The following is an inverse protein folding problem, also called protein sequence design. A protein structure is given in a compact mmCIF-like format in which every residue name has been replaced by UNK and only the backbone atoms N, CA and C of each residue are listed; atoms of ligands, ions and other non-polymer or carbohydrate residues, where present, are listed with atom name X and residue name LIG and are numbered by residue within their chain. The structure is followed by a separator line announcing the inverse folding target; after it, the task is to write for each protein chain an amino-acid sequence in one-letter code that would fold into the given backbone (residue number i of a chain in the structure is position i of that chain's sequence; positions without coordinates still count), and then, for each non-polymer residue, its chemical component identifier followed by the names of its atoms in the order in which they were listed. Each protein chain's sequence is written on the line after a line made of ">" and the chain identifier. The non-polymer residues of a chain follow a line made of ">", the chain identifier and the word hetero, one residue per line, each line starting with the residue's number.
data_IF_539273207001
#
_entry.id   IF_539273207001
#
_cell.length_a   1.000
_cell.length_b   1.000
_cell.length_c   1.000
_cell.angle_alpha   90.00
_cell.angle_beta   90.00
_cell.angle_gamma   90.00
#
_symmetry.space_group_name_H-M   'P 1'
#
loop_
_entity.id
_entity.type
_entity.pdbx_description
1 polymer ?
#
# COMPACT_ATOMS: atom_id res chain seq x y z
N UNK A 1 -7.26 -5.67 5.93
CA UNK A 1 -7.77 -4.64 6.23
C UNK A 1 -8.72 -4.45 5.32
N UNK A 2 -9.31 -2.88 5.93
CA UNK A 2 -10.41 -2.37 5.32
C UNK A 2 -9.68 -1.23 4.56
N UNK A 3 -10.01 -0.76 3.15
CA UNK A 3 -9.24 0.22 3.22
C UNK A 3 -10.18 1.53 2.05
N UNK A 4 -10.35 2.26 2.98
CA UNK A 4 -11.26 3.56 2.15
C UNK A 4 -10.57 4.93 1.92
N UNK A 5 -10.24 4.68 0.40
CA UNK A 5 -9.36 5.61 -0.37
C UNK A 5 -10.46 6.51 -1.54
N UNK A 6 -11.20 6.35 -1.42
CA UNK A 6 -12.22 7.03 -2.08
C UNK A 6 -12.85 8.34 -0.55
N UNK A 7 -12.68 9.54 -0.78
CA UNK A 7 -13.11 10.49 -0.04
C UNK A 7 -14.51 10.62 0.04
N UNK A 8 -15.58 9.97 -0.80
CA UNK A 8 -16.76 10.30 -1.27
C UNK A 8 -17.64 8.74 -0.39
N UNK A 9 -16.89 8.08 0.17
CA UNK A 9 -16.94 6.55 0.47
C UNK A 9 -16.38 6.21 2.27
N UNK A 10 -15.82 7.16 2.59
CA UNK A 10 -15.54 7.71 4.04
C UNK A 10 -16.45 6.99 5.01
N UNK A 11 -16.14 6.39 5.82
CA UNK A 11 -17.01 6.10 6.96
C UNK A 11 -17.14 7.39 7.74
N UNK A 12 -18.77 7.53 8.14
CA UNK A 12 -18.78 9.26 8.80
C UNK A 12 -18.47 8.53 10.09
N UNK A 13 -18.35 7.10 11.06
CA UNK A 13 -17.83 7.27 11.94
C UNK A 13 -17.33 5.64 12.31
N UNK A 14 -15.85 5.49 12.02
CA UNK A 14 -15.05 4.37 11.80
C UNK A 14 -15.65 3.19 13.14
N UNK A 15 -15.94 3.59 14.55
CA UNK A 15 -15.73 3.13 15.61
C UNK A 15 -17.05 2.12 15.30
N UNK A 16 -17.93 2.38 14.75
CA UNK A 16 -19.47 1.97 14.48
C UNK A 16 -19.70 0.83 13.47
N UNK A 17 -18.27 0.67 12.64
CA UNK A 17 -18.20 -0.85 11.98
C UNK A 17 -18.09 -1.51 12.56
N UNK A 18 -19.35 -2.35 12.21
CA UNK A 18 -19.04 -3.83 13.01
C UNK A 18 -17.93 -4.79 12.24
N UNK A 19 -16.83 -4.71 12.41
CA UNK A 19 -15.73 -5.52 11.57
C UNK A 19 -15.49 -6.89 12.70
N UNK A 20 -14.82 -8.08 11.78
CA UNK A 20 -14.68 -8.84 12.21
C UNK A 20 -13.23 -9.17 13.31
N UNK A 21 -12.77 -9.38 14.37
CA UNK A 21 -11.59 -9.32 14.91
C UNK A 21 -10.67 -9.55 13.90
N UNK A 22 -9.60 -8.84 14.35
CA UNK A 22 -8.36 -8.83 13.55
C UNK A 22 -8.38 -8.26 12.28
N UNK A 23 -9.66 -7.38 12.21
CA UNK A 23 -9.83 -6.45 10.81
C UNK A 23 -9.35 -4.87 11.37
N UNK A 24 -8.48 -4.45 10.72
CA UNK A 24 -8.27 -2.67 10.32
C UNK A 24 -8.60 -1.99 9.61
N UNK A 25 -9.20 -0.65 9.40
CA UNK A 25 -9.21 0.12 8.44
C UNK A 25 -7.96 1.18 8.34
N UNK A 26 -7.68 1.34 7.27
CA UNK A 26 -6.94 2.20 6.30
C UNK A 26 -8.27 3.35 5.65
N UNK A 27 -7.64 4.74 6.17
CA UNK A 27 -8.21 5.88 5.30
C UNK A 27 -7.39 6.60 4.72
N UNK A 28 -8.01 6.84 3.45
CA UNK A 28 -6.77 8.18 2.55
C UNK A 28 -7.53 8.42 1.41
N UNK A 29 -6.46 8.93 0.43
CA UNK A 29 -6.93 9.35 -0.73
C UNK A 29 -6.30 9.06 -2.27
N UNK A 30 -6.83 7.82 -3.00
CA UNK A 30 -6.53 7.63 -3.47
C UNK A 30 -6.21 8.68 -4.75
N UNK A 31 -4.81 8.59 -5.47
CA UNK A 31 -4.35 9.53 -6.35
C UNK A 31 -5.64 9.80 -7.46
N UNK A 32 -6.46 8.59 -7.68
CA UNK A 32 -7.08 9.09 -8.69
C UNK A 32 -8.55 10.14 -8.20
N UNK A 33 -8.68 10.50 -7.11
CA UNK A 33 -9.24 11.52 -6.14
C UNK A 33 -8.68 12.87 -6.33
N UNK A 34 -7.19 13.14 -6.43
CA UNK A 34 -6.86 13.99 -6.20
C UNK A 34 -6.87 14.86 -6.33
N UNK A 35 -7.31 15.65 -7.46
CA UNK A 35 -8.39 16.70 -8.01
C UNK A 35 -9.30 17.36 -7.31
N UNK A 36 -10.53 16.12 -6.34
CA UNK A 36 -11.62 16.58 -5.80
C UNK A 36 -10.89 17.04 -4.43
N UNK A 37 -10.16 16.50 -4.49
CA UNK A 37 -9.34 16.69 -2.78
C UNK A 37 -8.76 18.55 -2.23
N UNK A 38 -9.56 18.65 -1.28
CA UNK A 38 -9.52 20.24 -0.69
C UNK A 38 -9.99 20.28 0.68
N UNK A 39 -9.50 21.61 1.18
CA UNK A 39 -9.47 22.02 2.33
C UNK A 39 -10.86 20.80 3.84
N UNK A 40 -11.85 20.72 2.72
CA UNK A 40 -12.93 20.22 3.65
C UNK A 40 -12.87 18.61 3.91
N UNK A 41 -11.85 18.16 2.82
CA UNK A 41 -11.78 16.86 2.60
C UNK A 41 -10.23 16.41 3.36
N UNK A 42 -9.72 17.13 3.66
CA UNK A 42 -8.00 17.47 4.45
C UNK A 42 -8.83 17.61 5.87
N UNK A 43 -9.68 18.18 6.30
CA UNK A 43 -9.97 18.23 7.83
C UNK A 43 -11.02 16.96 7.94
N UNK A 44 -11.87 16.40 7.35
CA UNK A 44 -12.35 15.25 7.48
C UNK A 44 -11.56 14.37 7.48
N UNK A 45 -10.84 14.07 6.61
CA UNK A 45 -8.76 13.34 6.95
C UNK A 45 -9.00 13.24 8.43
N UNK A 46 -8.32 14.32 8.86
CA UNK A 46 -7.67 14.48 9.97
C UNK A 46 -8.07 14.20 11.37
N UNK A 47 -9.34 14.36 11.14
CA UNK A 47 -10.47 13.56 12.16
C UNK A 47 -10.50 12.15 12.34
N UNK A 48 -11.10 11.65 11.10
CA UNK A 48 -10.95 10.46 10.62
C UNK A 48 -9.51 9.36 10.89
N UNK A 49 -9.00 10.01 11.03
CA UNK A 49 -7.37 9.41 11.79
C UNK A 49 -7.69 9.45 12.86
N UNK A 50 -7.65 10.56 13.61
CA UNK A 50 -7.91 10.21 15.69
C UNK A 50 -8.70 9.30 15.89
N UNK A 51 -9.66 8.56 14.99
CA UNK A 51 -10.17 7.26 15.34
C UNK A 51 -9.67 6.29 16.20
N UNK A 52 -10.02 5.86 17.21
CA UNK A 52 -9.20 4.70 17.75
C UNK A 52 -9.43 3.20 16.48
N UNK A 53 -10.68 3.76 15.51
CA UNK A 53 -11.11 2.27 14.61
C UNK A 53 -9.85 2.58 13.23
N UNK A 54 -9.28 3.63 13.08
CA UNK A 54 -8.28 3.98 11.87
C UNK A 54 -6.71 3.34 12.56
N UNK A 55 -6.29 2.62 11.78
CA UNK A 55 -5.07 1.78 11.49
C UNK A 55 -4.07 2.39 10.72
N UNK A 56 -4.45 3.20 10.07
CA UNK A 56 -3.29 3.15 9.03
C UNK A 56 -3.70 4.87 8.13
N UNK A 57 -2.87 5.40 7.42
CA UNK A 57 -3.37 6.48 6.74
C UNK A 57 -3.02 5.85 5.33
N UNK A 58 -3.32 6.05 4.48
CA UNK A 58 -3.54 4.89 2.96
C UNK A 58 -5.03 4.34 2.55
N UNK A 59 -4.87 4.20 0.97
CA UNK A 59 -3.87 4.51 0.35
C UNK A 59 -3.98 6.06 0.15
N UNK A 60 -2.73 6.49 -0.27
CA UNK A 60 -2.40 7.51 -1.28
C UNK A 60 -1.18 7.35 -1.73
N UNK A 61 -0.87 8.54 -2.73
CA UNK A 61 0.20 8.33 -3.62
C UNK A 61 0.23 8.70 -5.05
N UNK A 62 0.34 7.80 -5.88
CA UNK A 62 0.58 8.31 -7.35
C UNK A 62 0.33 7.41 -7.95
N UNK A 63 -0.69 7.15 -9.18
CA UNK A 63 -1.58 6.85 -10.21
C UNK A 63 -1.14 7.42 -11.70
N UNK A 64 -0.51 6.74 -12.19
CA UNK A 64 0.23 7.18 -13.96
C UNK A 64 -0.37 6.94 -15.06
N UNK A 65 -1.73 5.83 -14.30
CA UNK A 65 -2.09 4.86 -15.44
C UNK A 65 -3.17 5.34 -16.65
N UNK A 66 -3.61 6.51 -16.20
CA UNK A 66 -4.03 7.26 -17.19
C UNK A 66 -3.54 8.60 -17.74
N UNK A 67 -2.17 8.10 -17.87
CA UNK A 67 -1.58 8.94 -18.24
C UNK A 67 -0.54 10.12 -17.56
N UNK A 68 0.48 10.68 -17.59
CA UNK A 68 1.17 11.33 -16.81
C UNK A 68 0.77 13.05 -16.57
N UNK A 69 -0.28 13.53 -17.38
CA UNK A 69 -0.94 14.56 -16.93
C UNK A 69 -1.52 15.29 -15.45
N UNK A 70 -1.74 14.27 -14.45
CA UNK A 70 -2.20 14.30 -13.33
C UNK A 70 -1.32 13.94 -12.61
N UNK A 71 -0.06 13.86 -13.14
CA UNK A 71 1.24 13.38 -11.71
C UNK A 71 1.22 14.75 -10.87
N UNK A 72 1.08 15.80 -11.54
CA UNK A 72 1.44 17.34 -10.56
C UNK A 72 0.49 17.34 -9.26
N UNK A 73 -0.92 17.25 -9.79
CA UNK A 73 -1.47 17.57 -8.80
C UNK A 73 -1.80 16.40 -7.91
N UNK A 74 -1.47 14.85 -8.18
CA UNK A 74 -1.36 14.18 -7.50
C UNK A 74 -0.06 13.90 -5.97
N UNK A 75 0.70 14.49 -6.56
CA UNK A 75 1.81 15.06 -5.82
C UNK A 75 1.69 16.31 -5.29
N UNK A 76 0.86 17.06 -5.67
CA UNK A 76 0.56 18.03 -4.90
C UNK A 76 -0.03 18.01 -3.67
N UNK A 77 -1.08 16.59 -3.80
CA UNK A 77 -2.39 16.38 -2.83
C UNK A 77 -1.11 14.98 -1.91
N UNK A 78 -0.56 14.48 -2.35
CA UNK A 78 0.23 13.48 -1.19
C UNK A 78 1.22 14.28 -0.58
N UNK A 79 1.71 15.53 -1.04
CA UNK A 79 2.70 16.07 0.28
C UNK A 79 1.59 16.88 1.24
N UNK A 80 0.31 17.36 0.62
CA UNK A 80 -0.66 17.92 1.82
C UNK A 80 -1.03 16.68 2.70
N UNK A 81 -1.54 15.48 2.43
CA UNK A 81 -1.98 14.20 3.19
C UNK A 81 -0.67 14.06 3.68
N UNK A 82 0.55 14.17 3.43
CA UNK A 82 1.58 13.57 4.24
C UNK A 82 1.93 14.40 5.49
N UNK A 83 0.77 15.50 5.39
CA UNK A 83 1.07 16.71 6.74
C UNK A 83 0.51 15.83 7.96
N UNK A 84 -0.31 14.83 7.51
CA UNK A 84 -1.40 14.33 8.60
C UNK A 84 -0.53 12.74 9.07
N UNK A 85 0.66 12.52 8.25
CA UNK A 85 1.11 11.45 9.35
C UNK A 85 1.29 11.82 10.61
N UNK A 86 1.55 10.50 11.36
CA UNK A 86 1.88 10.59 12.41
C UNK A 86 2.91 9.08 12.68
N UNK A 87 3.71 9.27 13.87
CA UNK A 87 4.57 7.92 13.60
C UNK A 87 3.92 7.29 14.05
N UNK A 88 2.84 6.93 14.74
CA UNK A 88 2.51 5.35 15.67
C UNK A 88 1.75 4.85 14.23
N UNK A 89 1.19 5.70 13.12
CA UNK A 89 0.43 5.08 12.49
C UNK A 89 0.88 4.35 10.97
N UNK A 90 1.04 3.65 10.38
CA UNK A 90 2.02 3.00 8.96
C UNK A 90 1.00 3.93 8.20
N UNK A 91 1.70 4.25 7.23
CA UNK A 91 1.41 4.88 5.54
C UNK A 91 1.39 3.59 4.27
N UNK A 92 0.41 3.69 4.06
CA UNK A 92 -0.03 2.84 3.42
C UNK A 92 -0.19 3.80 1.21
N UNK A 93 1.31 3.17 0.60
CA UNK A 93 1.19 3.67 -0.35
C UNK A 93 0.35 3.14 -1.75
N UNK A 94 0.23 3.90 -2.52
CA UNK A 94 -0.36 3.49 -3.81
C UNK A 94 0.45 3.83 -5.22
N UNK A 95 1.33 3.22 -5.83
CA UNK A 95 2.35 3.42 -6.74
C UNK A 95 2.34 2.64 -8.13
N UNK A 96 1.79 3.44 -8.97
CA UNK A 96 1.64 2.56 -10.73
C UNK A 96 2.20 3.89 -11.62
N UNK A 97 2.89 3.47 -12.06
CA UNK A 97 3.60 4.28 -13.30
C UNK A 97 3.16 3.59 -14.98
N UNK A 98 2.85 4.72 -15.78
CA UNK A 98 2.75 4.84 -17.06
C UNK A 98 3.15 3.55 -17.75
N UNK A 99 2.00 2.48 -18.12
CA UNK A 99 2.30 1.58 -18.67
C UNK A 99 3.10 0.83 -18.29
N UNK A 100 3.64 -0.30 -18.72
CA UNK A 100 4.60 -1.64 -18.39
C UNK A 100 6.17 -1.08 -18.50
N UNK A 101 6.23 -0.20 -18.09
CA UNK A 101 7.80 -0.02 -18.43
C UNK A 101 8.56 0.05 -17.08
N UNK A 102 9.13 -0.54 -16.50
CA UNK A 102 10.13 -0.79 -15.81
C UNK A 102 11.10 0.41 -14.82
N UNK A 103 11.73 1.33 -15.94
CA UNK A 103 12.31 2.42 -15.72
C UNK A 103 11.34 3.65 -15.10
N UNK A 104 9.90 3.30 -15.33
CA UNK A 104 9.61 4.99 -15.01
C UNK A 104 8.88 4.18 -13.73
N UNK A 105 8.69 2.79 -13.36
CA UNK A 105 8.41 2.53 -12.09
C UNK A 105 9.43 2.92 -11.14
N UNK A 106 10.99 2.25 -11.74
CA UNK A 106 12.03 2.48 -10.54
C UNK A 106 11.60 4.35 -10.03
N UNK A 107 11.63 5.10 -11.06
CA UNK A 107 11.76 6.74 -11.22
C UNK A 107 10.65 6.72 -10.02
N UNK A 108 9.27 6.39 -10.86
CA UNK A 108 8.04 6.99 -9.29
C UNK A 108 8.81 6.34 -8.09
N UNK A 109 9.07 5.31 -7.65
CA UNK A 109 9.29 5.18 -6.12
C UNK A 109 10.71 5.59 -5.78
N UNK A 110 11.40 6.18 -6.65
CA UNK A 110 12.51 7.06 -6.03
C UNK A 110 12.16 8.41 -5.88
N UNK A 111 11.30 8.67 -6.85
CA UNK A 111 10.39 10.27 -6.60
C UNK A 111 9.54 10.04 -5.38
N UNK A 112 9.05 9.41 -5.10
CA UNK A 112 7.79 9.57 -4.06
C UNK A 112 8.52 9.46 -2.76
N UNK A 113 9.96 8.55 -2.81
CA UNK A 113 10.61 8.31 -1.62
C UNK A 113 11.07 9.92 -0.82
N UNK A 114 11.98 10.31 -2.42
CA UNK A 114 11.75 12.25 -1.98
C UNK A 114 11.15 13.06 -1.44
N UNK A 115 10.03 12.51 -1.96
CA UNK A 115 8.72 13.15 -1.56
C UNK A 115 8.24 13.31 -0.31
N UNK A 116 8.53 11.89 0.50
CA UNK A 116 8.18 10.98 1.38
C UNK A 116 8.99 11.72 2.78
N UNK A 117 10.29 11.82 2.23
CA UNK A 117 11.55 12.11 3.14
C UNK A 117 11.59 13.39 3.62
N UNK A 118 11.60 14.58 2.36
CA UNK A 118 10.63 15.94 2.49
C UNK A 118 9.39 16.14 4.05
N UNK A 119 8.73 15.21 3.76
CA UNK A 119 7.49 15.47 4.47
C UNK A 119 7.45 14.82 5.95
N UNK A 120 7.91 13.64 5.76
CA UNK A 120 7.75 12.51 6.80
C UNK A 120 9.24 11.89 7.43
N UNK A 121 10.41 13.48 7.81
CA UNK A 121 11.36 12.79 8.22
C UNK A 121 11.90 12.41 9.19
N UNK A 122 10.99 11.99 9.87
CA UNK A 122 10.65 10.67 10.98
C UNK A 122 11.36 8.97 10.15
N UNK A 123 12.65 8.87 10.11
CA UNK A 123 12.74 7.49 9.28
C UNK A 123 12.23 5.52 10.22
N UNK A 124 11.69 6.03 11.61
CA UNK A 124 10.62 5.13 12.07
C UNK A 124 9.47 5.36 12.14
N UNK A 125 8.92 5.50 11.11
CA UNK A 125 7.62 5.29 10.36
C UNK A 125 7.58 4.31 9.46
N UNK A 126 6.30 3.54 10.36
CA UNK A 126 6.48 2.14 9.22
C UNK A 126 5.44 2.84 7.80
N UNK A 127 5.71 1.73 6.96
CA UNK A 127 5.89 2.22 5.81
C UNK A 127 4.95 0.61 4.63
N UNK A 128 3.89 0.98 4.03
CA UNK A 128 3.73 -0.11 3.55
C UNK A 128 3.27 0.27 1.75
N UNK A 129 3.89 -0.45 1.21
CA UNK A 129 4.08 -0.39 0.02
C UNK A 129 3.26 -1.28 -0.98
N UNK A 130 1.93 -0.80 -1.11
CA UNK A 130 0.63 -1.78 -1.61
C UNK A 130 1.00 -1.97 -3.03
N UNK A 131 0.89 -3.15 -3.80
CA UNK A 131 1.35 -3.92 -4.68
C UNK A 131 2.34 -3.64 -5.43
N UNK A 132 3.05 -4.13 -4.51
CA UNK A 132 4.82 -3.88 -4.87
C UNK A 132 5.39 -4.82 -6.43
N UNK A 133 5.47 -3.80 -6.36
CA UNK A 133 5.98 -4.10 -8.48
C UNK A 133 7.72 -4.14 -8.70
N UNK A 134 8.33 -3.53 -7.73
CA UNK A 134 9.69 -2.71 -7.92
C UNK A 134 11.06 -4.18 -7.86
N UNK A 135 12.25 -3.81 -8.28
CA UNK A 135 13.27 -4.90 -8.09
C UNK A 135 13.99 -4.67 -6.52
N UNK A 136 15.02 -5.33 -6.70
CA UNK A 136 15.82 -5.72 -5.51
C UNK A 136 16.31 -4.18 -5.18
N UNK A 137 17.18 -3.57 -5.96
CA UNK A 137 17.64 -2.00 -5.55
C UNK A 137 16.42 -0.98 -4.81
N UNK A 138 14.90 -0.77 -5.45
CA UNK A 138 13.91 -0.75 -4.82
C UNK A 138 13.89 -1.00 -3.30
N UNK A 139 13.58 -2.13 -3.12
CA UNK A 139 13.50 -3.02 -2.12
C UNK A 139 14.39 -2.01 -0.77
N UNK A 140 15.89 -2.57 -1.86
CA UNK A 140 16.86 -1.77 -0.63
C UNK A 140 17.15 -0.36 -0.39
N UNK A 141 16.46 0.59 -1.41
CA UNK A 141 16.71 2.14 -1.36
C UNK A 141 15.33 2.54 0.16
N UNK A 142 14.23 1.66 -0.21
CA UNK A 142 13.07 2.16 0.69
C UNK A 142 13.83 1.59 2.32
N UNK A 143 14.01 0.36 1.97
CA UNK A 143 14.60 0.20 3.55
C UNK A 143 15.67 0.44 4.41
N UNK A 144 16.35 1.01 3.76
CA UNK A 144 17.74 2.05 3.78
C UNK A 144 17.03 3.12 4.80
N UNK A 145 15.92 3.56 3.94
CA UNK A 145 15.10 4.99 4.18
C UNK A 145 14.51 4.71 5.34
N UNK A 146 13.67 3.81 5.31
CA UNK A 146 12.82 3.71 6.24
C UNK A 146 12.77 2.32 6.87
N UNK A 147 13.55 2.06 7.93
CA UNK A 147 13.41 0.29 8.08
C UNK A 147 12.55 -0.16 8.18
N UNK A 148 10.97 0.53 8.96
CA UNK A 148 10.21 0.09 8.64
C UNK A 148 9.13 -0.64 7.48
N UNK A 149 10.07 -0.47 6.45
CA UNK A 149 8.59 -1.11 5.14
C UNK A 149 8.51 -2.18 5.24
N UNK A 150 7.46 -1.77 4.78
CA UNK A 150 6.68 -3.66 4.22
C UNK A 150 6.57 -3.64 2.87
N UNK A 151 6.62 -4.46 1.86
CA UNK A 151 6.04 -4.63 0.46
C UNK A 151 4.97 -5.80 0.51
N UNK A 152 4.19 -5.42 0.18
CA UNK A 152 2.55 -5.83 -0.22
C UNK A 152 2.57 -6.60 -1.84
N UNK A 153 2.27 -7.88 -1.62
CA UNK A 153 2.14 -8.55 -2.80
C UNK A 153 0.95 -9.06 -3.12
N UNK A 154 0.11 -8.85 -4.01
CA UNK A 154 -1.52 -9.17 -4.77
C UNK A 154 -1.26 -10.13 -5.92
N UNK A 155 -2.48 -10.62 -6.82
CA UNK A 155 -2.06 -11.50 -7.41
C UNK A 155 -1.21 -11.27 -8.91
N UNK A 156 -0.99 -9.84 -8.89
CA UNK A 156 -0.01 -9.12 -9.97
C UNK A 156 1.16 -10.06 -10.18
N UNK A 157 1.93 -10.99 -8.78
CA UNK A 157 2.72 -11.90 -8.83
C UNK A 157 3.03 -12.78 -9.56
N UNK A 158 2.00 -13.56 -10.25
CA UNK A 158 1.56 -14.67 -11.03
C UNK A 158 2.33 -13.98 -12.42
N UNK A 159 2.23 -12.44 -12.88
CA UNK A 159 2.86 -11.89 -14.14
C UNK A 159 3.52 -11.39 -13.71
N UNK A 160 4.83 -11.55 -12.84
CA UNK A 160 5.89 -10.78 -12.60
C UNK A 160 7.12 -11.88 -13.58
N UNK A 161 7.76 -10.48 -14.15
CA UNK A 161 8.98 -10.70 -15.02
C UNK A 161 10.22 -11.01 -14.35
N UNK A 162 11.62 -11.40 -14.27
CA UNK A 162 12.79 -11.83 -13.86
C UNK A 162 12.39 -10.31 -12.92
N UNK A 163 12.73 -9.34 -12.85
CA UNK A 163 12.75 -7.88 -12.31
C UNK A 163 12.28 -7.89 -10.91
N UNK A 164 10.72 -7.98 -10.80
CA UNK A 164 10.27 -7.98 -10.24
C UNK A 164 10.38 -8.89 -9.13
N UNK A 165 10.35 -10.29 -9.71
CA UNK A 165 10.62 -11.27 -8.93
C UNK A 165 12.34 -11.33 -7.97
N UNK A 166 12.48 -10.62 -8.74
CA UNK A 166 14.03 -10.28 -7.61
C UNK A 166 13.91 -9.30 -6.64
N UNK A 167 12.73 -8.54 -7.03
CA UNK A 167 12.32 -7.42 -6.12
C UNK A 167 12.04 -8.54 -4.87
N UNK A 168 10.69 -9.49 -5.01
CA UNK A 168 9.94 -10.31 -4.19
C UNK A 168 11.13 -11.07 -3.35
N UNK A 169 11.99 -11.46 -3.50
CA UNK A 169 13.00 -12.64 -3.53
C UNK A 169 14.24 -11.70 -2.63
N UNK A 170 14.15 -10.31 -2.64
CA UNK A 170 14.95 -9.59 -1.65
C UNK A 170 14.56 -8.80 -0.65
N UNK A 171 13.14 -8.58 -0.45
CA UNK A 171 12.08 -8.55 0.71
C UNK A 171 12.12 -9.29 1.77
N UNK A 172 12.78 -8.78 2.90
CA UNK A 172 12.82 -9.67 4.45
C UNK A 172 11.64 -10.54 4.59
N UNK A 173 11.89 -11.69 5.57
CA UNK A 173 10.69 -12.05 5.37
C UNK A 173 9.65 -11.78 6.30
N UNK A 174 10.06 -10.88 7.40
CA UNK A 174 9.48 -10.30 8.15
C UNK A 174 8.71 -8.90 7.78
N UNK A 175 8.84 -8.96 6.31
CA UNK A 175 8.44 -7.70 5.87
C UNK A 175 7.56 -7.95 4.40
N UNK A 176 7.21 -9.39 4.43
CA UNK A 176 6.41 -9.00 3.36
C UNK A 176 4.94 -9.17 4.03
N UNK A 177 4.06 -8.81 3.43
CA UNK A 177 2.44 -9.07 3.27
C UNK A 177 1.95 -9.37 1.78
N UNK A 178 0.43 -9.86 2.44
CA UNK A 178 -0.16 -10.34 1.38
C UNK A 178 -1.19 -9.55 1.18
N UNK A 179 -1.94 -9.28 -0.68
CA UNK A 179 -3.12 -8.64 -0.31
C UNK A 179 -4.13 -8.88 -1.40
N UNK A 180 -5.03 -9.04 -1.06
CA UNK A 180 -6.37 -9.46 -2.29
C UNK A 180 -6.44 -8.63 -3.02
N UNK A 181 -6.15 -7.49 -2.84
CA UNK A 181 -6.40 -6.16 -3.70
C UNK A 181 -8.10 -6.03 -4.15
N UNK A 182 -8.86 -6.75 -3.25
CA UNK A 182 -10.43 -6.90 -3.83
C UNK A 182 -11.36 -5.26 -3.93
N UNK A 183 -12.53 -5.08 -4.41
CA UNK A 183 -12.79 -5.93 -5.76
C UNK A 183 -11.90 -6.18 -6.89
N UNK A 184 -10.51 -5.18 -6.97
CA UNK A 184 -9.84 -5.35 -7.80
C UNK A 184 -9.31 -6.40 -8.66
N UNK A 185 -8.47 -6.51 -9.69
CA UNK A 185 -7.27 -7.33 -9.43
C UNK A 185 -7.94 -8.88 -10.16
N UNK A 186 -9.24 -8.66 -10.90
CA UNK A 186 -9.83 -10.02 -11.59
C UNK A 186 -9.09 -11.30 -11.42
N UNK A 187 -9.93 -12.21 -10.78
CA UNK A 187 -9.20 -13.88 -11.07
C UNK A 187 -9.35 -14.62 -12.73
N UNK A 188 -8.83 -15.16 -12.75
CA UNK A 188 -8.23 -15.75 -13.57
C UNK A 188 -9.50 -16.36 -14.57
N UNK A 189 -10.88 -16.52 -14.02
CA UNK A 189 -11.90 -16.32 -14.69
C UNK A 189 -12.92 -15.05 -15.22
N UNK A 190 -12.28 -13.94 -15.03
CA UNK A 190 -12.99 -12.91 -15.70
C UNK A 190 -14.24 -12.73 -14.06
N UNK A 191 -14.33 -13.20 -13.20
CA UNK A 191 -14.79 -13.26 -11.96
C UNK A 191 -14.52 -12.09 -10.74
N UNK A 192 -15.32 -11.93 -10.16
CA UNK A 192 -14.93 -10.42 -9.30
C UNK A 192 -13.67 -10.80 -8.28
N UNK A 193 -12.50 -10.34 -7.76
CA UNK A 193 -11.80 -10.86 -6.70
C UNK A 193 -12.49 -10.73 -5.31
N UNK A 194 -12.01 -11.47 -4.59
CA UNK A 194 -12.75 -11.76 -3.37
C UNK A 194 -11.82 -11.96 -2.61
N UNK A 195 -11.09 -11.73 -1.10
CA UNK A 195 -10.17 -11.68 0.12
C UNK A 195 -9.98 -13.44 0.24
N UNK A 196 -10.88 -14.50 0.03
CA UNK A 196 -10.62 -15.77 0.23
C UNK A 196 -9.84 -15.73 -1.29
N UNK A 197 -9.40 -14.90 -2.32
CA UNK A 197 -8.15 -15.73 -3.15
C UNK A 197 -7.16 -15.31 -2.54
N UNK A 198 -6.59 -14.95 -1.19
CA UNK A 198 -5.14 -14.66 -0.42
C UNK A 198 -4.51 -15.43 -0.94
N UNK A 199 -5.06 -17.05 -0.54
CA UNK A 199 -4.26 -18.66 -0.64
C UNK A 199 -3.73 -18.58 -1.75
N UNK A 200 -4.06 -18.35 -2.84
CA UNK A 200 -3.40 -18.23 -4.87
C UNK A 200 -2.20 -17.18 -4.67
N UNK A 201 -2.64 -16.36 -4.36
CA UNK A 201 -1.34 -14.86 -3.79
C UNK A 201 -0.13 -15.62 -3.20
N UNK A 202 -0.45 -16.38 -1.94
CA UNK A 202 0.79 -17.08 -1.12
C UNK A 202 1.32 -17.89 -1.72
N UNK A 203 0.14 -18.85 -2.97
CA UNK A 203 0.76 -20.13 -3.52
C UNK A 203 2.05 -18.83 -4.58
N UNK A 204 2.01 -18.07 -5.31
CA UNK A 204 2.31 -17.47 -6.29
C UNK A 204 3.79 -17.11 -5.88
N UNK A 205 3.89 -16.37 -4.29
CA UNK A 205 4.39 -15.65 -3.32
C UNK A 205 5.71 -16.49 -3.93
N UNK A 206 4.97 -18.17 -3.07
CA UNK A 206 5.62 -18.97 -2.47
C UNK A 206 6.71 -19.74 -3.98
N UNK A 207 6.20 -19.73 -4.57
CA UNK A 207 6.78 -20.22 -5.99
C UNK A 207 7.83 -19.38 -6.25
N UNK A 208 8.20 -18.07 -6.64
CA UNK A 208 8.76 -17.46 -6.45
C UNK A 208 10.07 -17.45 -5.05
N UNK A 209 9.78 -17.75 -4.08
CA UNK A 209 10.76 -17.51 -2.83
C UNK A 209 10.97 -18.85 -2.88
N UNK A 210 10.73 -20.30 -3.47
CA UNK A 210 10.99 -21.59 -2.61
C UNK A 210 10.36 -21.83 -1.47
N UNK A 211 9.42 -21.33 -1.20
CA UNK A 211 8.55 -21.90 0.19
C UNK A 211 7.49 -22.73 0.28
N UNK A 212 7.41 -22.60 0.84
CA UNK A 212 5.82 -23.19 1.20
C UNK A 212 4.97 -22.56 1.41
N UNK A 213 3.28 -22.39 0.61
CA UNK A 213 2.24 -21.64 0.27
C UNK A 213 1.68 -21.29 1.85
N UNK A 214 1.77 -22.27 2.89
CA UNK A 214 1.52 -21.69 4.08
C UNK A 214 2.37 -21.43 5.16
N UNK A 215 3.56 -21.35 5.07
CA UNK A 215 4.64 -20.52 5.64
C UNK A 215 4.67 -18.96 5.43
N UNK A 216 4.49 -18.52 3.75
CA UNK A 216 4.22 -17.46 3.62
C UNK A 216 2.70 -16.52 3.73
N UNK A 217 1.61 -17.31 3.96
CA UNK A 217 0.55 -17.21 4.83
C UNK A 217 0.78 -16.90 6.38
N UNK A 218 0.96 -17.73 6.69
CA UNK A 218 1.74 -17.68 8.31
C UNK A 218 2.75 -16.54 8.43
N UNK A 219 3.56 -15.85 7.68
CA UNK A 219 4.62 -14.85 7.83
C UNK A 219 3.67 -13.14 7.59
N UNK A 220 3.05 -13.55 6.46
CA UNK A 220 2.35 -12.37 6.42
C UNK A 220 0.79 -12.09 7.14
N UNK A 221 -0.03 -12.76 8.09
CA UNK A 221 -0.61 -12.71 8.63
C UNK A 221 0.14 -12.18 10.28
N UNK A 222 1.20 -12.82 10.31
CA UNK A 222 2.36 -12.13 11.80
C UNK A 222 2.76 -10.80 11.25
N UNK A 223 3.32 -10.53 10.06
CA UNK A 223 3.51 -9.26 9.40
C UNK A 223 2.90 -7.77 9.79
N UNK A 224 1.69 -8.58 8.76
CA UNK A 224 0.39 -7.60 8.87
C UNK A 224 -0.30 -7.37 10.38
N UNK A 225 -0.07 -7.94 11.62
CA UNK A 225 -0.75 -7.73 12.61
C UNK A 225 0.33 -7.28 13.60
N UNK A 226 1.56 -7.33 12.95
CA UNK A 226 2.57 -6.42 13.70
C UNK A 226 2.26 -5.15 13.27
N UNK A 227 2.11 -5.02 11.90
CA UNK A 227 2.69 -3.17 11.44
C UNK A 227 0.92 -2.63 11.79
N UNK A 228 0.00 -3.42 11.94
CA UNK A 228 -1.49 -2.46 12.17
C UNK A 228 -2.00 -2.77 13.56
N UNK A 229 -0.93 -3.37 14.07
CA UNK A 229 -1.74 -3.63 15.63
C UNK A 229 -1.38 -2.40 16.52
N UNK A 230 -2.26 -1.00 16.38
CA UNK A 230 -2.31 -0.09 17.58
C UNK A 230 -1.31 -0.67 18.97
N UNK A 231 -0.30 -0.25 19.45
CA UNK A 231 0.15 0.03 20.59
C UNK A 231 -0.66 0.77 21.72
#
# INVERSE_FOLDING_TARGET
>A
MLVYCDPKTWPENPEKLNLPEGWFVAVGVHPKHALDFGDFYFDRLSRLLDSPAVAALGEVGIDCSEGAKSFGIQSSTLKWVLELARPYMPLVFHFRASGDNPQATDALYREVLGLTLDKVPNTLQSIHLHCFNGDEATVKLWSDAYPGTHFGFSSMVKGFGDRPKRGLRAVPGNRLLLESDSPHLLDVAGSINHPAHLFRVAEGVARVRGQSPLDILRSGIANGQALYRRK
#
